data_IF_622666058546
#
_entry.id   IF_622666058546
#
_cell.length_a   1.000
_cell.length_b   1.000
_cell.length_c   1.000
_cell.angle_alpha   90.00
_cell.angle_beta   90.00
_cell.angle_gamma   90.00
#
_symmetry.space_group_name_H-M   'P 1'
#
loop_
_entity.id
_entity.type
_entity.pdbx_description
1 polymer ?
#
# COMPACT_ATOMS: atom_id res chain seq x y z
N UNK A 1 1.42 -1.96 -8.87
CA UNK A 1 2.75 -2.55 -8.25
C UNK A 1 3.94 -2.51 -8.87
N UNK A 2 4.24 -2.94 -10.13
CA UNK A 2 5.66 -2.85 -10.97
C UNK A 2 6.31 -1.67 -10.88
N UNK A 3 5.43 -0.63 -10.94
CA UNK A 3 6.20 1.37 -10.59
C UNK A 3 6.12 1.38 -9.52
N UNK A 4 5.40 0.92 -8.31
CA UNK A 4 5.59 0.87 -6.84
C UNK A 4 6.60 0.28 -6.52
N UNK A 5 7.11 -0.93 -7.29
CA UNK A 5 8.05 -1.33 -6.63
C UNK A 5 9.69 -0.84 -6.94
N UNK A 6 9.25 -0.49 -8.50
CA UNK A 6 10.88 0.54 -8.64
C UNK A 6 11.03 1.35 -8.11
N UNK A 7 10.04 2.44 -7.83
CA UNK A 7 10.17 3.39 -6.96
C UNK A 7 10.41 3.82 -5.24
N UNK A 8 9.68 2.23 -4.69
CA UNK A 8 10.75 1.58 -3.30
C UNK A 8 11.96 1.24 -3.65
N UNK A 9 12.41 0.69 -4.84
CA UNK A 9 13.64 0.68 -4.78
C UNK A 9 14.65 1.47 -4.73
N UNK A 10 13.89 3.01 -5.41
CA UNK A 10 14.87 4.32 -6.07
C UNK A 10 15.18 4.63 -4.65
N UNK A 11 14.01 4.70 -3.68
CA UNK A 11 14.52 5.80 -2.55
C UNK A 11 14.83 4.96 -1.26
N UNK A 12 14.73 3.67 -1.56
CA UNK A 12 15.54 2.19 -0.55
C UNK A 12 16.97 2.94 -0.82
N UNK A 13 17.41 2.92 -2.14
CA UNK A 13 18.75 3.25 -2.10
C UNK A 13 19.45 4.72 -1.58
N UNK A 14 18.20 5.94 -1.58
CA UNK A 14 18.50 6.60 -1.01
C UNK A 14 18.25 7.20 0.75
N UNK A 15 17.11 6.39 1.38
CA UNK A 15 17.34 6.13 2.61
C UNK A 15 18.02 5.08 3.43
N UNK A 16 18.34 4.29 2.96
CA UNK A 16 19.23 3.05 3.40
C UNK A 16 18.32 1.77 4.14
N UNK A 17 19.29 0.51 3.94
CA UNK A 17 19.11 -1.08 3.94
C UNK A 17 17.79 -1.31 5.18
N UNK A 18 17.17 -0.30 5.58
CA UNK A 18 16.20 -1.23 6.74
C UNK A 18 14.47 -0.98 6.16
N UNK A 19 14.54 -1.23 5.11
CA UNK A 19 13.03 -1.31 4.10
C UNK A 19 13.13 -3.15 3.61
N UNK A 20 11.87 -3.03 3.73
CA UNK A 20 11.90 -4.42 3.44
C UNK A 20 10.64 -4.06 2.36
N UNK A 21 10.28 -4.93 0.98
CA UNK A 21 9.35 -5.15 0.13
C UNK A 21 9.09 -6.20 -0.53
N UNK A 22 7.76 -6.38 -0.62
CA UNK A 22 7.09 -7.61 -1.32
C UNK A 22 6.27 -7.60 -2.26
N UNK A 23 5.88 -8.98 -3.41
CA UNK A 23 4.68 -8.73 -3.37
C UNK A 23 4.36 -10.12 -3.87
N UNK A 24 2.52 -10.62 -3.85
CA UNK A 24 2.36 -11.73 -4.34
C UNK A 24 1.51 -11.84 -4.77
N UNK A 25 0.76 -12.52 -5.95
CA UNK A 25 -0.82 -13.08 -6.61
C UNK A 25 -1.69 -13.49 -5.39
N UNK A 26 -2.67 -12.56 -5.27
CA UNK A 26 -3.91 -12.53 -5.06
C UNK A 26 -4.95 -13.17 -5.08
N UNK A 27 -5.17 -13.99 -5.56
CA UNK A 27 -6.35 -15.06 -6.14
C UNK A 27 -6.15 -13.93 -7.86
N UNK A 28 -7.22 -13.24 -8.30
CA UNK A 28 -7.65 -12.72 -9.25
C UNK A 28 -6.68 -10.99 -9.21
N UNK A 29 -5.83 -10.66 -8.43
CA UNK A 29 -5.18 -9.58 -7.22
C UNK A 29 -3.92 -9.97 -7.13
N UNK A 30 -3.38 -8.83 -6.76
CA UNK A 30 -2.31 -8.70 -6.47
C UNK A 30 -1.97 -7.67 -4.79
N UNK A 31 -0.84 -8.42 -4.04
CA UNK A 31 -1.28 -8.00 -2.90
C UNK A 31 0.34 -7.58 -2.98
N UNK A 32 1.01 -6.47 -2.02
CA UNK A 32 2.43 -5.80 -1.85
C UNK A 32 2.04 -5.59 -0.46
N UNK A 33 3.67 -5.15 -0.16
CA UNK A 33 4.16 -4.87 1.24
C UNK A 33 5.16 -4.17 1.68
N UNK A 34 5.40 -3.16 2.21
CA UNK A 34 6.46 -2.32 2.57
C UNK A 34 6.54 -2.26 3.90
N UNK A 35 7.38 -2.85 4.75
CA UNK A 35 8.01 -2.86 5.65
C UNK A 35 9.32 -2.07 6.42
N UNK A 36 9.08 -1.12 7.11
CA UNK A 36 10.25 -0.91 8.56
C UNK A 36 10.02 -1.00 9.85
N UNK A 37 10.88 -1.21 10.33
CA UNK A 37 10.90 -1.98 11.92
C UNK A 37 9.88 -2.64 11.80
N UNK A 38 8.83 -2.25 12.83
CA UNK A 38 7.33 -2.57 13.77
C UNK A 38 5.86 -2.56 12.67
N UNK A 39 6.68 -1.37 11.34
CA UNK A 39 5.22 -0.91 10.78
C UNK A 39 4.91 -1.64 9.65
N UNK A 40 4.08 -1.72 8.95
CA UNK A 40 4.18 -1.91 7.11
C UNK A 40 2.91 -1.36 6.64
N UNK A 41 3.06 -0.98 5.57
CA UNK A 41 1.95 -0.49 4.74
C UNK A 41 1.61 -1.88 3.48
N UNK A 42 0.45 -2.48 3.78
CA UNK A 42 0.01 -3.38 2.82
C UNK A 42 -0.73 -2.43 1.49
N UNK A 43 -0.38 -2.69 0.37
CA UNK A 43 -0.95 -2.47 -1.04
C UNK A 43 -2.11 -3.40 -1.43
N UNK A 44 -3.33 -3.89 -1.32
CA UNK A 44 -4.06 -4.99 -2.54
C UNK A 44 -5.04 -4.31 -3.49
N UNK A 45 -4.73 -4.78 -4.41
CA UNK A 45 -5.39 -4.93 -5.56
C UNK A 45 -6.57 -5.50 -5.63
N UNK A 46 -7.29 -6.05 -6.01
CA UNK A 46 -8.61 -7.00 -6.11
C UNK A 46 -9.32 -6.43 -7.37
N UNK A 47 -9.26 -7.48 -8.39
CA UNK A 47 -10.15 -7.00 -9.31
C UNK A 47 -10.96 -8.65 -9.71
N UNK A 48 -12.12 -8.75 -9.23
CA UNK A 48 -12.70 -10.17 -9.49
C UNK A 48 -13.60 -10.73 -10.50
N UNK A 49 -13.66 -9.50 -11.47
CA UNK A 49 -14.19 -9.48 -12.46
C UNK A 49 -13.31 -8.52 -13.85
N UNK A 50 -12.58 -8.91 -14.46
CA UNK A 50 -11.73 -8.28 -15.97
C UNK A 50 -12.76 -7.63 -16.65
N UNK A 51 -13.89 -7.29 -16.76
CA UNK A 51 -15.24 -7.24 -17.61
C UNK A 51 -16.27 -5.47 -16.44
N UNK A 52 -15.71 -5.89 -15.38
CA UNK A 52 -16.77 -5.09 -14.43
C UNK A 52 -15.72 -4.27 -13.95
N UNK A 53 -15.68 -2.58 -13.68
CA UNK A 53 -15.27 -1.72 -12.65
C UNK A 53 -15.95 -1.33 -11.51
N UNK A 54 -17.07 -2.24 -11.11
CA UNK A 54 -17.75 -1.68 -9.80
C UNK A 54 -17.22 -2.53 -8.44
N UNK A 55 -16.36 -3.55 -8.48
CA UNK A 55 -15.99 -4.15 -7.36
C UNK A 55 -14.25 -4.31 -7.36
N UNK A 56 -13.79 -2.89 -8.09
CA UNK A 56 -12.21 -2.82 -8.64
C UNK A 56 -12.08 -1.70 -7.85
N UNK A 57 -11.00 -2.05 -6.31
CA UNK A 57 -10.44 -1.26 -5.37
C UNK A 57 -8.80 -1.40 -5.53
N UNK A 58 -8.19 -0.15 -5.25
CA UNK A 58 -6.32 -0.61 -4.53
C UNK A 58 -6.81 -0.17 -2.96
N UNK A 59 -6.62 -1.00 -2.39
CA UNK A 59 -6.87 -0.82 -0.59
C UNK A 59 -5.45 -0.59 -0.15
N UNK A 60 -5.24 0.52 0.50
CA UNK A 60 -4.02 0.43 1.15
C UNK A 60 -4.16 0.64 2.37
N UNK A 61 -3.49 -0.07 3.48
CA UNK A 61 -3.70 -0.22 4.88
C UNK A 61 -2.53 0.14 5.20
N UNK A 62 -2.12 0.66 6.56
CA UNK A 62 -1.47 0.59 7.23
C UNK A 62 -1.61 -0.03 8.82
N UNK A 63 -0.44 -0.92 8.92
CA UNK A 63 -0.66 -1.49 10.25
C UNK A 63 0.78 -0.96 11.49
N UNK A 64 0.57 -1.38 12.35
CA UNK A 64 1.04 -1.65 13.46
C UNK A 64 1.53 -3.22 13.77
N UNK A 65 2.50 -4.12 13.14
CA UNK A 65 3.00 -5.15 13.21
C UNK A 65 3.52 -5.35 12.04
N UNK A 66 4.14 -6.24 11.84
CA UNK A 66 4.51 -6.87 10.83
C UNK A 66 3.79 -7.52 9.73
N UNK A 67 3.25 -7.24 8.68
CA UNK A 67 2.32 -8.03 7.41
C UNK A 67 3.26 -9.19 6.99
N UNK A 68 3.13 -10.13 6.94
CA UNK A 68 3.86 -10.93 6.30
C UNK A 68 3.28 -11.59 5.09
N UNK A 69 4.07 -11.76 3.76
CA UNK A 69 3.35 -12.74 2.68
C UNK A 69 3.44 -14.08 3.01
N UNK A 70 2.48 -14.92 2.16
CA UNK A 70 2.58 -15.90 2.48
C UNK A 70 3.77 -16.85 1.69
N UNK A 71 4.31 -16.07 0.61
CA UNK A 71 5.42 -16.48 0.00
C UNK A 71 6.91 -16.55 0.83
N UNK A 72 6.42 -16.11 2.35
CA UNK A 72 7.71 -16.28 3.05
C UNK A 72 7.50 -16.90 4.16
N UNK A 73 6.44 -17.35 4.24
CA UNK A 73 6.61 -18.86 5.23
C UNK A 73 6.77 -18.90 6.55
N UNK A 74 6.73 -17.32 6.95
CA UNK A 74 6.72 -17.12 8.09
C UNK A 74 5.22 -17.05 9.04
N UNK A 75 5.33 -16.70 10.51
CA UNK A 75 3.99 -16.56 11.21
C UNK A 75 4.38 -15.65 11.89
N UNK A 76 3.49 -14.23 11.97
CA UNK A 76 4.03 -13.17 12.45
C UNK A 76 3.53 -13.78 14.18
N UNK A 77 4.47 -13.24 15.26
CA UNK A 77 4.30 -13.60 16.32
C UNK A 77 2.70 -13.21 17.09
N UNK A 78 2.34 -11.66 16.56
CA UNK A 78 1.36 -10.97 17.26
C UNK A 78 0.73 -10.67 15.75
N UNK A 79 -0.96 -10.28 15.97
CA UNK A 79 -1.27 -9.95 14.90
C UNK A 79 -1.28 -8.48 14.64
N UNK A 80 -1.15 -8.24 13.49
CA UNK A 80 -0.59 -6.70 13.33
C UNK A 80 -2.18 -5.71 13.34
N UNK A 81 -1.90 -4.98 14.15
CA UNK A 81 -2.87 -3.92 14.23
C UNK A 81 -3.49 -3.10 13.11
N UNK A 82 -4.25 -2.47 12.82
CA UNK A 82 -4.77 -1.77 11.76
C UNK A 82 -5.24 -0.32 12.39
N UNK A 83 -4.10 0.14 11.69
CA UNK A 83 -3.90 1.87 11.91
C UNK A 83 -4.56 2.58 11.40
N UNK A 84 -4.78 2.72 9.74
CA UNK A 84 -5.88 3.50 8.99
C UNK A 84 -5.80 2.54 7.73
N UNK A 85 -6.83 2.72 7.13
CA UNK A 85 -6.94 2.46 5.09
C UNK A 85 -7.61 3.65 4.44
N UNK A 86 -6.59 3.75 3.35
CA UNK A 86 -6.83 4.40 2.14
C UNK A 86 -7.46 3.88 1.32
N UNK A 87 -8.42 4.35 0.26
CA UNK A 87 -9.08 3.45 -0.90
C UNK A 87 -9.30 4.19 -2.34
N UNK A 88 -8.67 3.56 -3.24
CA UNK A 88 -8.50 4.19 -4.84
C UNK A 88 -9.37 3.41 -5.23
N UNK A 89 -10.61 4.02 -6.38
CA UNK A 89 -11.05 3.37 -7.03
C UNK A 89 -11.13 3.91 -8.42
N UNK A 90 -11.23 3.14 -9.81
CA UNK A 90 -11.20 3.65 -11.22
C UNK A 90 -11.76 4.19 -11.79
N UNK A 91 -11.91 4.85 -12.30
CA UNK A 91 -12.76 6.19 -13.06
C UNK A 91 -12.08 6.23 -14.42
N UNK A 92 -12.74 7.17 -15.04
CA UNK A 92 -12.31 7.30 -16.39
C UNK A 92 -12.64 8.69 -16.65
N UNK A 93 -11.39 9.33 -17.00
CA UNK A 93 -12.01 10.78 -17.66
C UNK A 93 -12.18 11.29 -18.80
N UNK A 94 -12.38 12.20 -19.02
CA UNK A 94 -13.30 12.34 -20.39
C UNK A 94 -12.72 11.98 -22.09
N UNK A 95 -11.04 12.04 -21.64
CA UNK A 95 -10.32 11.47 -22.62
C UNK A 95 -10.78 9.40 -22.81
N UNK A 96 -11.44 8.59 -22.05
CA UNK A 96 -11.62 7.43 -21.96
C UNK A 96 -10.80 6.47 -21.37
N UNK A 97 -9.56 7.56 -20.52
CA UNK A 97 -8.21 6.85 -19.49
C UNK A 97 -8.62 6.44 -18.32
N UNK A 98 -8.04 5.02 -17.81
CA UNK A 98 -8.14 5.04 -16.63
C UNK A 98 -7.59 5.55 -16.09
N UNK A 99 -7.98 6.27 -14.91
CA UNK A 99 -7.41 7.21 -13.69
C UNK A 99 -8.46 6.80 -12.25
N UNK A 100 -7.03 6.87 -11.09
CA UNK A 100 -7.76 6.52 -9.87
C UNK A 100 -8.35 7.75 -9.52
N UNK A 101 -9.32 7.85 -8.17
CA UNK A 101 -9.97 8.84 -7.07
C UNK A 101 -10.47 7.90 -6.01
N UNK A 102 -10.03 9.40 -5.32
CA UNK A 102 -10.32 8.88 -3.60
C UNK A 102 -11.63 9.39 -3.99
N UNK A 103 -12.42 8.69 -2.61
CA UNK A 103 -14.09 9.04 -2.86
C UNK A 103 -14.71 10.48 -1.79
N UNK A 104 -13.27 10.65 -1.13
CA UNK A 104 -13.05 11.83 -0.63
C UNK A 104 -12.86 12.95 -1.12
N UNK A 105 -12.26 12.86 -2.25
CA UNK A 105 -12.35 13.65 -3.31
C UNK A 105 -12.36 13.24 -4.80
N UNK A 106 -13.79 13.53 -5.09
CA UNK A 106 -14.13 12.44 -6.66
C UNK A 106 -13.78 13.53 -7.22
N UNK A 107 -13.54 14.64 -7.61
CA UNK A 107 -12.87 15.61 -8.25
C UNK A 107 -11.61 15.53 -8.95
N UNK A 108 -10.42 14.96 -8.12
CA UNK A 108 -9.02 14.78 -8.21
C UNK A 108 -9.24 13.38 -8.95
N UNK A 109 -9.03 13.65 -10.09
CA UNK A 109 -8.47 12.09 -11.28
C UNK A 109 -6.69 11.81 -10.69
N UNK A 110 -6.29 11.05 -10.80
CA UNK A 110 -5.03 10.64 -10.41
C UNK A 110 -4.59 9.76 -11.74
N UNK A 111 -3.25 9.66 -11.61
CA UNK A 111 -2.73 8.75 -12.66
C UNK A 111 -2.09 7.84 -12.00
N UNK A 112 -1.82 6.37 -12.35
CA UNK A 112 -1.11 5.36 -11.89
C UNK A 112 0.37 6.12 -10.65
N UNK A 113 1.73 6.84 -11.95
CA UNK A 113 2.45 7.43 -11.03
C UNK A 113 1.80 8.39 -9.98
N UNK A 114 0.42 9.07 -9.82
CA UNK A 114 0.22 9.77 -8.86
C UNK A 114 -0.14 8.92 -7.43
N UNK A 115 -0.97 8.11 -7.96
CA UNK A 115 -1.07 7.36 -6.82
C UNK A 115 -0.01 6.62 -6.14
N UNK A 116 0.81 5.61 -6.89
CA UNK A 116 2.24 5.39 -6.35
C UNK A 116 3.03 6.30 -5.53
N UNK A 117 3.23 8.02 -5.86
CA UNK A 117 3.74 8.92 -5.21
C UNK A 117 2.98 8.93 -3.73
N UNK A 118 1.61 8.88 -3.85
CA UNK A 118 0.52 8.91 -2.55
C UNK A 118 1.03 8.12 -1.62
N UNK A 119 1.34 6.54 -2.11
CA UNK A 119 1.58 5.38 -1.24
C UNK A 119 3.15 5.34 -0.89
N UNK A 120 4.08 6.43 -1.28
CA UNK A 120 4.64 6.33 -0.66
C UNK A 120 5.10 7.37 0.36
N UNK A 121 4.35 8.68 0.35
CA UNK A 121 4.36 9.75 0.96
C UNK A 121 3.96 9.19 2.29
N UNK A 122 2.37 8.51 2.11
CA UNK A 122 1.70 7.47 2.87
C UNK A 122 2.65 6.64 3.93
N UNK A 123 3.91 5.88 3.27
CA UNK A 123 4.66 5.23 3.87
C UNK A 123 5.60 5.80 5.04
N UNK A 124 6.02 6.63 4.13
CA UNK A 124 6.93 7.73 4.67
C UNK A 124 6.75 8.28 5.85
N UNK A 125 5.13 8.94 5.81
CA UNK A 125 4.31 9.58 6.97
C UNK A 125 4.09 8.11 7.91
N UNK A 126 4.22 6.94 7.77
CA UNK A 126 3.62 6.30 8.92
C UNK A 126 5.32 5.56 9.29
N UNK A 127 6.30 5.93 8.60
CA UNK A 127 7.98 5.49 8.94
C UNK A 127 8.02 6.73 10.10
N UNK A 128 8.17 8.06 9.68
CA UNK A 128 8.28 9.25 11.00
C UNK A 128 7.23 9.33 11.99
N UNK A 129 6.05 8.89 11.93
CA UNK A 129 5.37 8.58 13.34
C UNK A 129 5.96 7.27 14.46
N UNK A 130 6.18 6.27 13.26
CA UNK A 130 6.99 5.58 14.17
C UNK A 130 8.41 6.39 15.29
N UNK A 131 9.48 6.60 14.12
CA UNK A 131 10.40 7.27 14.59
C UNK A 131 10.36 8.41 15.46
N UNK A 132 9.18 8.99 16.11
CA UNK A 132 8.68 9.50 16.70
C UNK A 132 8.31 9.43 17.48
N UNK A 133 7.64 7.82 18.01
CA UNK A 133 6.95 7.91 19.04
C UNK A 133 5.62 7.62 18.75
N UNK A 134 5.29 8.24 17.76
CA UNK A 134 3.64 8.98 17.74
C UNK A 134 2.45 7.95 17.91
N UNK A 135 3.37 6.15 17.31
CA UNK A 135 2.55 5.00 17.10
C UNK A 135 2.95 4.39 18.44
N UNK A 136 2.34 3.60 19.37
CA UNK A 136 2.47 2.80 20.79
C UNK A 136 3.31 1.41 19.87
N UNK A 137 3.74 1.30 20.99
CA UNK A 137 4.86 -0.29 20.86
C UNK A 137 3.15 -1.14 20.85
N UNK A 138 4.05 -2.64 20.55
CA UNK A 138 2.84 -3.05 20.57
C UNK A 138 2.97 -3.57 22.26
N UNK A 139 1.64 -3.13 22.90
CA UNK A 139 1.67 -4.20 24.48
C UNK A 139 1.68 -5.20 24.53
N UNK A 140 2.33 -6.09 25.35
CA UNK A 140 2.31 -7.36 25.94
C UNK A 140 1.44 -7.83 26.37
#
# INVERSE_FOLDING_TARGET
MKELMAQVEHIKAEVGSQWMWGYESEGAGVRGVLRYGRVALEVRWRQIYTNVMEDVALECTEYNGAVVLRSENKMPFYEPQKLGQKKYYPALNMGREMRWMDKSKPEQLMSNGDVVEKLIEQFLSLVDRVDRGKIPAISH
#
